data_IF_562392464537
#
_entry.id   IF_562392464537
#
_cell.length_a   1.000
_cell.length_b   1.000
_cell.length_c   1.000
_cell.angle_alpha   90.00
_cell.angle_beta   90.00
_cell.angle_gamma   90.00
#
_symmetry.space_group_name_H-M   'P 1'
#
loop_
_entity.id
_entity.type
_entity.pdbx_description
1 polymer ?
#
# COMPACT_ATOMS: atom_id res chain seq x y z
N UNK A 1 3.80 -8.05 -1.77
CA UNK A 1 3.11 -6.32 -2.81
C UNK A 1 3.80 -6.32 -3.97
N UNK A 2 2.91 -5.88 -4.68
CA UNK A 2 3.03 -5.47 -6.37
C UNK A 2 2.87 -4.03 -6.63
N UNK A 3 4.38 -3.70 -7.63
CA UNK A 3 4.87 -2.70 -8.03
C UNK A 3 4.54 -2.44 -9.60
N UNK A 4 3.84 -1.59 -9.98
CA UNK A 4 3.45 -0.91 -11.35
C UNK A 4 4.30 -0.07 -11.35
N UNK A 5 5.32 -0.12 -12.26
CA UNK A 5 5.95 1.04 -13.08
C UNK A 5 6.25 1.24 -13.86
N UNK A 6 5.98 1.99 -14.78
CA UNK A 6 6.04 2.55 -16.01
C UNK A 6 5.54 4.29 -16.54
N UNK A 7 5.73 4.83 -17.60
CA UNK A 7 5.67 5.87 -17.62
C UNK A 7 4.25 7.13 -17.58
N UNK A 8 4.32 7.94 -17.57
CA UNK A 8 2.78 9.00 -17.32
C UNK A 8 1.97 8.44 -18.11
N UNK A 9 0.52 8.26 -18.22
CA UNK A 9 0.05 7.69 -18.65
C UNK A 9 -0.73 6.09 -18.71
N UNK A 10 -0.01 4.93 -18.35
CA UNK A 10 -0.15 3.51 -18.65
C UNK A 10 -1.08 2.73 -17.68
N UNK A 11 -2.22 3.81 -17.53
CA UNK A 11 -3.40 3.59 -16.92
C UNK A 11 -2.97 2.89 -14.82
N UNK A 12 -1.53 2.61 -14.67
CA UNK A 12 -1.25 2.57 -13.09
C UNK A 12 -2.25 2.70 -11.91
N UNK A 13 -2.88 4.52 -12.20
CA UNK A 13 -3.74 4.34 -11.16
C UNK A 13 -5.02 3.87 -11.21
N UNK A 14 -5.64 3.47 -12.67
CA UNK A 14 -6.72 2.95 -12.93
C UNK A 14 -6.73 1.53 -12.55
N UNK A 15 -5.68 1.10 -12.90
CA UNK A 15 -5.47 -0.25 -12.20
C UNK A 15 -5.82 -0.43 -10.61
N UNK A 16 -5.50 0.52 -10.29
CA UNK A 16 -5.19 0.53 -8.20
C UNK A 16 -6.73 1.20 -8.09
N UNK A 17 -7.35 1.81 -8.87
CA UNK A 17 -8.87 2.10 -8.89
C UNK A 17 -9.99 1.13 -9.37
N UNK A 18 -9.67 0.37 -9.75
CA UNK A 18 -10.02 -1.08 -10.46
C UNK A 18 -10.24 -2.15 -9.52
N UNK A 19 -8.89 -2.04 -8.61
CA UNK A 19 -8.78 -3.32 -7.00
C UNK A 19 -9.63 -2.64 -6.23
N UNK A 20 -9.82 -1.55 -6.02
CA UNK A 20 -10.53 -1.23 -4.61
C UNK A 20 -11.93 -1.25 -5.42
N UNK A 21 -12.44 -1.33 -6.54
CA UNK A 21 -13.73 -1.36 -7.03
C UNK A 21 -13.66 -2.78 -6.68
N UNK A 22 -13.28 -3.67 -6.96
CA UNK A 22 -13.43 -5.25 -6.85
C UNK A 22 -13.69 -5.17 -5.41
N UNK A 23 -12.68 -5.15 -4.61
CA UNK A 23 -12.10 -5.25 -2.88
C UNK A 23 -12.95 -4.30 -2.19
N UNK A 24 -13.85 -3.75 -2.84
CA UNK A 24 -14.62 -2.48 -1.90
C UNK A 24 -13.79 -1.52 -1.28
N UNK A 25 -14.04 -0.30 -0.52
CA UNK A 25 -13.76 0.53 0.31
C UNK A 25 -13.36 0.54 1.59
N UNK A 26 -14.67 -0.50 2.32
CA UNK A 26 -14.31 -0.95 3.44
C UNK A 26 -13.00 -2.08 3.42
N UNK A 27 -12.52 -2.64 2.87
CA UNK A 27 -11.46 -3.31 2.73
C UNK A 27 -10.05 -2.82 2.42
N UNK A 28 -10.22 -1.67 1.71
CA UNK A 28 -9.15 -0.71 1.12
C UNK A 28 -9.12 0.52 2.05
N UNK A 29 -7.27 0.53 2.08
CA UNK A 29 -6.54 1.74 3.17
C UNK A 29 -5.66 1.91 1.86
N UNK A 30 -5.58 3.54 2.06
CA UNK A 30 -4.83 4.59 0.78
C UNK A 30 -3.91 5.31 1.76
N UNK A 31 -2.55 5.33 1.71
CA UNK A 31 -1.85 6.11 2.22
C UNK A 31 -0.41 6.28 1.80
N UNK A 32 0.74 6.66 2.59
CA UNK A 32 2.22 6.78 2.20
C UNK A 32 2.72 5.46 2.34
N UNK A 33 3.94 4.77 1.59
CA UNK A 33 4.09 3.70 2.18
C UNK A 33 5.03 3.74 3.33
N UNK A 34 5.64 4.78 3.42
CA UNK A 34 6.95 5.47 4.29
C UNK A 34 6.53 5.97 5.67
N UNK A 35 5.02 5.76 5.43
CA UNK A 35 4.28 6.75 7.06
C UNK A 35 4.14 5.05 7.84
N UNK A 36 4.42 4.12 7.02
CA UNK A 36 4.24 3.02 8.31
C UNK A 36 5.25 2.72 8.73
N UNK A 37 6.42 3.34 8.37
CA UNK A 37 7.55 3.02 9.45
C UNK A 37 7.48 4.40 10.10
N UNK A 38 7.27 5.63 10.31
CA UNK A 38 7.50 6.89 11.17
C UNK A 38 6.07 6.45 11.83
N UNK A 39 4.99 6.26 11.86
CA UNK A 39 3.87 6.15 12.38
C UNK A 39 3.01 5.17 12.67
N UNK A 40 3.34 4.24 13.94
CA UNK A 40 2.39 3.42 14.60
C UNK A 40 0.83 2.79 14.02
N UNK A 41 0.34 4.25 14.31
CA UNK A 41 -1.24 4.21 13.81
C UNK A 41 -1.35 4.15 12.33
N UNK A 42 -0.17 3.94 11.66
CA UNK A 42 -0.71 3.98 10.23
C UNK A 42 -0.59 2.57 9.96
N UNK A 43 0.02 1.48 10.56
CA UNK A 43 -0.03 -0.17 10.41
C UNK A 43 -0.96 -0.70 11.08
N UNK A 44 -2.02 0.44 12.63
CA UNK A 44 -3.05 -0.18 13.09
C UNK A 44 -4.20 0.24 11.98
N UNK A 45 -4.07 1.26 11.37
CA UNK A 45 -5.18 1.09 9.78
C UNK A 45 -5.17 0.31 8.87
N UNK A 46 -4.40 -0.75 8.60
CA UNK A 46 -4.17 -1.81 7.74
C UNK A 46 -4.76 -3.18 8.55
N UNK A 47 -5.50 -3.08 9.55
CA UNK A 47 -5.83 -3.91 10.33
C UNK A 47 -7.41 -4.02 9.76
N UNK A 48 -7.83 -5.49 9.54
CA UNK A 48 -9.08 -5.75 8.36
C UNK A 48 -9.39 -5.43 7.29
N UNK A 49 -7.67 -4.55 6.71
CA UNK A 49 -7.98 -4.57 5.65
C UNK A 49 -7.16 -5.68 4.43
N UNK A 50 -7.75 -5.41 2.66
CA UNK A 50 -6.86 -6.73 1.88
C UNK A 50 -6.06 -6.13 1.13
N UNK A 51 -6.11 -4.40 0.62
CA UNK A 51 -5.60 -3.99 -0.07
C UNK A 51 -5.60 -2.22 0.41
N UNK A 52 -3.66 -1.92 0.34
CA UNK A 52 -3.13 -0.94 0.82
C UNK A 52 -2.85 -0.25 -0.90
N UNK A 53 -3.39 1.00 -0.93
CA UNK A 53 -3.01 1.33 -1.68
C UNK A 53 -2.04 2.89 -1.49
N UNK A 54 -0.72 3.24 -2.29
CA UNK A 54 0.03 4.20 -1.85
C UNK A 54 -0.13 5.21 -3.15
N UNK A 55 0.11 6.38 -2.15
CA UNK A 55 -1.12 7.44 -2.36
C UNK A 55 0.30 8.30 -3.92
N UNK A 56 1.85 8.25 -3.33
CA UNK A 56 2.61 9.14 -3.52
C UNK A 56 4.25 8.21 -4.02
N UNK A 57 3.99 7.72 -4.58
CA UNK A 57 5.13 6.93 -5.11
C UNK A 57 6.01 8.05 -5.99
N UNK A 58 6.72 9.13 -5.50
CA UNK A 58 7.25 9.73 -5.78
C UNK A 58 8.99 8.78 -5.69
N UNK A 59 9.47 8.80 -7.04
CA UNK A 59 10.79 8.18 -6.98
C UNK A 59 12.00 8.23 -5.86
N UNK A 60 11.68 8.32 -5.18
CA UNK A 60 12.40 8.16 -3.34
C UNK A 60 12.63 6.53 -3.32
N UNK A 61 13.53 6.00 -4.15
CA UNK A 61 13.64 4.84 -3.31
C UNK A 61 13.21 3.95 -2.54
N UNK A 62 12.17 3.18 -2.73
CA UNK A 62 11.60 2.46 -1.42
C UNK A 62 13.26 2.04 -0.17
N UNK A 63 13.39 3.20 0.38
CA UNK A 63 13.96 2.55 1.51
C UNK A 63 13.86 1.25 2.44
N UNK A 64 14.66 0.52 2.90
CA UNK A 64 14.64 -0.56 3.44
C UNK A 64 13.47 -0.38 4.70
N UNK A 65 12.02 -0.97 4.61
CA UNK A 65 11.06 -0.88 5.82
C UNK A 65 11.31 -2.03 6.65
N UNK A 66 11.72 -2.22 7.47
CA UNK A 66 11.18 -3.40 8.30
C UNK A 66 10.00 -3.92 8.91
N UNK A 67 9.01 -2.66 8.72
CA UNK A 67 7.36 -2.46 8.97
C UNK A 67 7.34 -3.47 7.58
N UNK A 68 7.35 -2.32 6.41
CA UNK A 68 6.40 -3.40 5.28
C UNK A 68 6.86 -4.41 4.77
N UNK A 69 8.35 -5.13 5.53
CA UNK A 69 8.28 -6.09 5.22
C UNK A 69 8.38 -7.46 6.26
N UNK A 70 7.68 -6.68 7.20
CA UNK A 70 7.01 -7.56 8.29
C UNK A 70 4.94 -7.88 7.76
N UNK A 71 4.77 -6.60 7.50
CA UNK A 71 3.58 -6.20 6.71
C UNK A 71 3.07 -7.19 5.51
N UNK A 72 4.25 -7.32 5.05
CA UNK A 72 3.75 -8.63 3.48
C UNK A 72 4.16 -10.24 4.40
N UNK A 73 4.55 -10.20 5.52
CA UNK A 73 4.98 -11.52 5.47
C UNK A 73 4.55 -12.33 6.81
N UNK A 74 3.89 -11.41 7.18
CA UNK A 74 3.61 -11.67 9.05
C UNK A 74 1.98 -12.99 8.84
N UNK A 75 1.89 -12.61 7.77
CA UNK A 75 0.44 -13.93 7.32
C UNK A 75 -0.62 -13.84 8.18
N UNK A 76 -0.96 -12.93 8.24
CA UNK A 76 -1.97 -12.34 9.14
C UNK A 76 -2.15 -11.89 10.40
N UNK A 77 -0.92 -12.42 10.91
CA UNK A 77 -0.47 -11.93 12.57
C UNK A 77 -0.25 -11.04 12.52
N UNK A 78 -0.18 -9.73 13.02
CA UNK A 78 0.16 -8.38 13.61
C UNK A 78 -0.51 -8.07 15.16
#
# INVERSE_FOLDING_TARGET
>A
MLMLIGSGGEGKSVAGAAAREVLGYENTASGRLNDLDENRFAAANLENRLLFLDDDLKTKAAEESAAVKEIITCGGRM
#
